data_IF_536406989549
#
_entry.id   IF_536406989549
#
_cell.length_a   1.000
_cell.length_b   1.000
_cell.length_c   1.000
_cell.angle_alpha   90.00
_cell.angle_beta   90.00
_cell.angle_gamma   90.00
#
_symmetry.space_group_name_H-M   'P 1'
#
loop_
_entity.id
_entity.type
_entity.pdbx_description
1 polymer ?
2 non-polymer ?
3 non-polymer ?
4 water ?
#
# COMPACT_ATOMS: atom_id res chain seq x y z
N UNK A 1 3.97 -3.74 18.15
CA UNK A 1 2.85 -2.98 17.54
C UNK A 1 2.76 -3.23 16.03
N UNK A 2 3.82 -2.95 15.28
CA UNK A 2 3.72 -3.18 13.81
C UNK A 2 4.57 -4.38 13.42
N UNK A 3 5.13 -5.09 14.40
CA UNK A 3 6.02 -6.25 14.09
C UNK A 3 5.48 -7.35 13.19
N UNK A 4 4.22 -7.67 13.36
CA UNK A 4 3.63 -8.77 12.55
C UNK A 4 3.57 -8.37 11.06
N UNK A 5 3.62 -7.08 10.73
CA UNK A 5 3.60 -6.64 9.33
C UNK A 5 4.97 -6.71 8.67
N UNK A 6 6.04 -6.83 9.44
CA UNK A 6 7.39 -6.69 8.88
C UNK A 6 7.74 -7.91 8.06
N UNK A 7 8.45 -7.70 6.98
CA UNK A 7 8.98 -8.77 6.15
C UNK A 7 8.69 -8.52 4.69
N UNK A 8 8.84 -9.59 3.92
CA UNK A 8 8.71 -9.57 2.47
C UNK A 8 7.43 -10.30 2.10
N UNK A 9 6.61 -9.64 1.29
CA UNK A 9 5.25 -10.07 0.96
C UNK A 9 5.10 -10.11 -0.55
N UNK A 10 4.42 -11.12 -1.05
CA UNK A 10 4.23 -11.29 -2.50
C UNK A 10 2.75 -11.27 -2.83
N UNK A 11 2.36 -10.56 -3.88
CA UNK A 11 0.94 -10.51 -4.26
C UNK A 11 0.45 -11.88 -4.73
N UNK A 12 -0.68 -12.35 -4.11
CA UNK A 12 -1.37 -13.65 -4.38
C UNK A 12 -2.86 -13.52 -4.75
N UNK A 13 -3.49 -12.35 -4.64
CA UNK A 13 -4.89 -12.16 -5.08
C UNK A 13 -5.13 -10.65 -5.28
N UNK A 14 -5.88 -10.24 -6.32
CA UNK A 14 -6.24 -8.84 -6.48
C UNK A 14 -7.69 -8.72 -6.99
N UNK A 15 -8.46 -7.86 -6.31
CA UNK A 15 -9.85 -7.60 -6.67
C UNK A 15 -10.02 -6.09 -6.83
N UNK A 16 -10.52 -5.68 -7.99
CA UNK A 16 -10.97 -4.30 -8.25
C UNK A 16 -9.79 -3.32 -8.32
N UNK A 17 -8.56 -3.78 -8.58
CA UNK A 17 -7.47 -2.83 -8.70
C UNK A 17 -7.67 -1.90 -9.89
N UNK A 18 -8.21 -2.43 -11.01
CA UNK A 18 -8.47 -1.54 -12.14
C UNK A 18 -9.45 -0.44 -11.75
N UNK A 19 -10.50 -0.78 -11.01
CA UNK A 19 -11.46 0.25 -10.58
C UNK A 19 -10.74 1.34 -9.77
N UNK A 20 -9.88 0.92 -8.85
CA UNK A 20 -9.16 1.87 -8.02
C UNK A 20 -8.26 2.77 -8.86
N UNK A 21 -7.47 2.17 -9.74
CA UNK A 21 -6.60 2.96 -10.62
C UNK A 21 -7.42 3.91 -11.49
N UNK A 22 -8.52 3.43 -12.03
CA UNK A 22 -9.30 4.29 -12.91
C UNK A 22 -9.86 5.46 -12.10
N UNK A 23 -10.28 5.23 -10.86
CA UNK A 23 -10.81 6.31 -10.01
C UNK A 23 -9.75 7.39 -9.81
N UNK A 24 -8.49 6.99 -9.70
CA UNK A 24 -7.37 7.91 -9.54
C UNK A 24 -6.95 8.56 -10.87
N UNK A 25 -7.56 8.20 -11.98
CA UNK A 25 -7.21 8.82 -13.28
C UNK A 25 -6.02 8.19 -13.97
N UNK A 26 -5.64 6.98 -13.60
CA UNK A 26 -4.52 6.30 -14.26
C UNK A 26 -4.94 5.88 -15.68
N UNK A 27 -4.08 6.13 -16.65
CA UNK A 27 -4.38 5.84 -18.04
C UNK A 27 -4.46 4.35 -18.36
N UNK A 28 -5.15 4.03 -19.45
CA UNK A 28 -5.46 2.63 -19.75
C UNK A 28 -4.21 1.79 -19.91
N UNK A 29 -3.15 2.31 -20.53
CA UNK A 29 -1.98 1.50 -20.84
C UNK A 29 -1.27 1.15 -19.53
N UNK A 30 -1.19 2.10 -18.61
CA UNK A 30 -0.60 1.84 -17.28
C UNK A 30 -1.46 0.83 -16.52
N UNK A 31 -2.78 0.98 -16.58
CA UNK A 31 -3.64 0.03 -15.85
C UNK A 31 -3.46 -1.38 -16.40
N UNK A 32 -3.28 -1.47 -17.68
CA UNK A 32 -3.15 -2.75 -18.37
C UNK A 32 -1.89 -3.46 -17.85
N UNK A 33 -0.75 -2.77 -17.81
CA UNK A 33 0.50 -3.39 -17.33
C UNK A 33 0.35 -3.68 -15.84
N UNK A 34 -0.17 -2.72 -15.08
CA UNK A 34 -0.33 -2.91 -13.62
C UNK A 34 -1.17 -4.14 -13.30
N UNK A 35 -2.21 -4.44 -14.09
CA UNK A 35 -3.13 -5.56 -13.82
C UNK A 35 -2.44 -6.92 -13.95
N UNK A 36 -1.28 -6.95 -14.59
CA UNK A 36 -0.56 -8.22 -14.79
C UNK A 36 0.73 -8.28 -13.95
N UNK A 37 0.94 -7.30 -13.11
CA UNK A 37 2.17 -7.22 -12.34
C UNK A 37 1.89 -7.81 -10.95
N UNK A 38 2.89 -8.51 -10.37
CA UNK A 38 2.74 -9.09 -9.03
C UNK A 38 3.83 -8.53 -8.14
N UNK A 39 3.60 -7.39 -7.52
CA UNK A 39 4.65 -6.77 -6.76
C UNK A 39 5.04 -7.57 -5.52
N UNK A 40 6.25 -7.20 -5.07
CA UNK A 40 6.77 -7.59 -3.77
C UNK A 40 6.79 -6.35 -2.90
N UNK A 41 6.23 -6.47 -1.69
CA UNK A 41 6.22 -5.39 -0.70
C UNK A 41 7.12 -5.78 0.46
N UNK A 42 8.08 -4.94 0.79
CA UNK A 42 9.01 -5.19 1.89
C UNK A 42 8.76 -4.12 2.93
N UNK A 43 8.47 -4.54 4.15
CA UNK A 43 8.21 -3.61 5.27
C UNK A 43 9.30 -3.88 6.30
N UNK A 44 10.07 -2.86 6.61
CA UNK A 44 11.21 -2.98 7.53
C UNK A 44 11.10 -1.84 8.56
N UNK A 45 11.64 -2.09 9.75
CA UNK A 45 11.78 -0.98 10.72
C UNK A 45 13.19 -0.87 11.23
N UNK A 46 13.50 0.35 11.64
CA UNK A 46 14.75 0.67 12.34
C UNK A 46 14.36 1.66 13.42
N UNK A 47 14.23 1.16 14.64
CA UNK A 47 13.68 2.01 15.69
C UNK A 47 12.28 2.41 15.30
N UNK A 48 11.88 3.63 15.43
CA UNK A 48 10.44 3.76 15.09
C UNK A 48 10.30 4.32 13.64
N UNK A 49 11.31 4.18 12.77
CA UNK A 49 11.22 4.55 11.36
C UNK A 49 10.92 3.29 10.57
N UNK A 50 9.81 3.33 9.86
CA UNK A 50 9.40 2.24 8.96
C UNK A 50 9.81 2.63 7.55
N UNK A 51 10.20 1.61 6.78
CA UNK A 51 10.42 1.74 5.35
C UNK A 51 9.58 0.70 4.64
N UNK A 52 8.83 1.16 3.64
CA UNK A 52 7.94 0.29 2.87
C UNK A 52 8.34 0.40 1.41
N UNK A 53 8.87 -0.69 0.89
CA UNK A 53 9.31 -0.79 -0.51
C UNK A 53 8.27 -1.59 -1.28
N UNK A 54 7.98 -1.17 -2.51
CA UNK A 54 7.09 -1.93 -3.41
C UNK A 54 7.86 -2.10 -4.71
N UNK A 55 8.20 -3.34 -5.08
CA UNK A 55 9.04 -3.66 -6.22
C UNK A 55 8.26 -4.43 -7.27
N UNK A 56 8.51 -4.11 -8.52
CA UNK A 56 7.89 -4.87 -9.61
C UNK A 56 8.70 -4.73 -10.87
N UNK A 57 8.25 -5.41 -11.91
CA UNK A 57 8.84 -5.29 -13.24
C UNK A 57 8.46 -3.98 -13.93
N UNK A 58 7.51 -3.24 -13.41
CA UNK A 58 7.01 -2.02 -14.07
C UNK A 58 7.50 -0.76 -13.38
N UNK A 59 7.18 -0.61 -12.12
CA UNK A 59 7.52 0.55 -11.29
C UNK A 59 7.96 0.04 -9.91
N UNK A 60 8.80 0.83 -9.26
CA UNK A 60 9.21 0.60 -7.88
C UNK A 60 8.92 1.87 -7.09
N UNK A 61 8.58 1.71 -5.82
CA UNK A 61 8.47 2.82 -4.90
C UNK A 61 9.16 2.47 -3.61
N UNK A 62 9.47 3.53 -2.82
CA UNK A 62 9.93 3.37 -1.44
C UNK A 62 9.52 4.60 -0.67
N UNK A 63 8.99 4.38 0.52
CA UNK A 63 8.71 5.46 1.47
C UNK A 63 9.31 5.10 2.82
N UNK A 64 9.73 6.12 3.57
CA UNK A 64 10.09 5.98 4.97
C UNK A 64 9.31 6.98 5.79
N UNK A 65 8.91 6.56 7.00
CA UNK A 65 8.04 7.40 7.80
C UNK A 65 8.13 6.95 9.25
N UNK A 66 7.72 7.83 10.14
CA UNK A 66 7.43 7.49 11.54
C UNK A 66 5.91 7.37 11.68
N UNK A 67 5.37 6.39 12.43
CA UNK A 67 3.94 6.33 12.62
C UNK A 67 3.50 7.64 13.24
N UNK A 68 2.37 8.11 12.74
CA UNK A 68 1.73 9.26 13.31
C UNK A 68 2.36 10.59 12.99
N UNK A 69 3.31 10.63 12.06
CA UNK A 69 3.97 11.88 11.66
C UNK A 69 3.78 12.04 10.16
N UNK A 70 3.21 13.15 9.76
CA UNK A 70 2.94 13.40 8.33
C UNK A 70 4.26 13.43 7.55
N UNK A 71 4.18 12.99 6.30
CA UNK A 71 5.32 13.00 5.38
C UNK A 71 4.82 13.31 3.99
N UNK A 72 5.71 13.93 3.18
CA UNK A 72 5.44 14.09 1.78
C UNK A 72 5.71 12.78 1.04
N UNK A 73 4.90 12.50 0.04
CA UNK A 73 5.03 11.27 -0.75
C UNK A 73 4.70 11.58 -2.20
N UNK A 74 5.41 10.93 -3.10
CA UNK A 74 5.09 10.95 -4.53
C UNK A 74 4.75 9.51 -4.92
N UNK A 75 3.50 9.28 -5.27
CA UNK A 75 3.01 7.93 -5.44
C UNK A 75 3.47 7.32 -6.77
N UNK A 76 3.17 6.02 -6.93
CA UNK A 76 3.58 5.30 -8.14
C UNK A 76 2.99 5.92 -9.40
N UNK A 77 1.80 6.51 -9.28
CA UNK A 77 1.10 7.21 -10.38
C UNK A 77 1.38 8.72 -10.35
N UNK A 78 2.40 9.15 -9.64
CA UNK A 78 2.94 10.52 -9.69
C UNK A 78 2.03 11.56 -9.04
N UNK A 79 1.18 11.17 -8.10
CA UNK A 79 0.51 12.15 -7.26
C UNK A 79 1.45 12.61 -6.15
N UNK A 80 1.47 13.92 -5.91
CA UNK A 80 2.23 14.50 -4.78
C UNK A 80 1.25 14.71 -3.65
N UNK A 81 1.41 13.93 -2.60
CA UNK A 81 0.41 13.83 -1.54
C UNK A 81 1.05 14.10 -0.18
N UNK A 82 0.19 14.42 0.78
CA UNK A 82 0.54 14.51 2.19
C UNK A 82 0.03 13.24 2.84
N UNK A 83 0.91 12.50 3.49
CA UNK A 83 0.60 11.16 3.98
C UNK A 83 0.81 11.05 5.47
N UNK A 84 0.06 10.12 6.05
CA UNK A 84 0.31 9.72 7.44
C UNK A 84 -0.05 8.24 7.55
N UNK A 85 0.75 7.51 8.31
CA UNK A 85 0.51 6.09 8.55
C UNK A 85 0.39 5.91 10.07
N UNK A 86 -0.65 5.19 10.51
CA UNK A 86 -1.00 5.02 11.92
C UNK A 86 -1.42 3.56 12.13
N UNK A 87 -1.18 2.97 13.29
CA UNK A 87 -1.92 1.75 13.66
C UNK A 87 -3.27 2.10 14.25
N UNK A 88 -4.30 1.40 13.78
CA UNK A 88 -5.71 1.66 14.16
C UNK A 88 -6.40 0.30 14.19
N UNK A 89 -6.78 -0.15 15.38
CA UNK A 89 -7.42 -1.46 15.45
C UNK A 89 -6.50 -2.58 15.03
N UNK A 90 -5.21 -2.40 15.21
CA UNK A 90 -4.22 -3.39 14.77
C UNK A 90 -3.94 -3.38 13.27
N UNK A 91 -4.55 -2.46 12.54
CA UNK A 91 -4.34 -2.32 11.10
C UNK A 91 -3.37 -1.17 10.86
N UNK A 92 -2.57 -1.33 9.84
CA UNK A 92 -1.66 -0.28 9.43
C UNK A 92 -2.42 0.59 8.43
N UNK A 93 -2.80 1.83 8.79
CA UNK A 93 -3.66 2.70 7.99
C UNK A 93 -2.83 3.85 7.40
N UNK A 94 -2.65 3.85 6.07
CA UNK A 94 -1.95 4.90 5.29
C UNK A 94 -3.01 5.82 4.65
N UNK A 95 -3.10 7.11 5.06
CA UNK A 95 -4.02 8.10 4.47
C UNK A 95 -3.18 9.07 3.64
N UNK A 96 -3.60 9.26 2.38
CA UNK A 96 -2.99 10.23 1.46
C UNK A 96 -4.00 11.33 1.15
N UNK A 97 -3.53 12.57 1.16
CA UNK A 97 -4.34 13.76 0.91
C UNK A 97 -3.69 14.59 -0.18
N UNK A 98 -4.48 15.05 -1.15
CA UNK A 98 -3.96 15.93 -2.20
C UNK A 98 -5.14 16.60 -2.87
N UNK A 99 -5.03 17.90 -3.14
CA UNK A 99 -6.08 18.64 -3.89
C UNK A 99 -7.46 18.43 -3.23
N UNK A 100 -7.53 18.28 -1.92
CA UNK A 100 -8.79 18.06 -1.22
C UNK A 100 -9.33 16.62 -1.32
N UNK A 101 -8.69 15.78 -2.10
CA UNK A 101 -8.99 14.34 -2.27
C UNK A 101 -8.29 13.57 -1.15
N UNK A 102 -8.79 12.37 -0.94
CA UNK A 102 -8.17 11.42 -0.02
C UNK A 102 -8.25 10.01 -0.60
N UNK A 103 -7.27 9.19 -0.22
CA UNK A 103 -7.36 7.75 -0.43
C UNK A 103 -6.76 7.09 0.79
N UNK A 104 -7.30 5.93 1.15
CA UNK A 104 -6.74 5.14 2.22
C UNK A 104 -6.23 3.80 1.69
N UNK A 105 -5.13 3.38 2.30
CA UNK A 105 -4.45 2.11 2.03
C UNK A 105 -4.35 1.42 3.37
N UNK A 106 -5.20 0.43 3.61
CA UNK A 106 -5.33 -0.20 4.93
C UNK A 106 -4.78 -1.61 4.85
N UNK A 107 -3.83 -1.95 5.72
CA UNK A 107 -3.26 -3.29 5.75
C UNK A 107 -3.65 -3.98 7.06
N UNK A 108 -4.07 -5.23 6.92
CA UNK A 108 -4.45 -6.06 8.07
C UNK A 108 -3.96 -7.46 7.85
N UNK A 109 -3.78 -8.17 8.93
CA UNK A 109 -3.36 -9.56 8.87
C UNK A 109 -4.55 -10.45 9.17
N UNK A 110 -4.79 -11.39 8.27
CA UNK A 110 -5.89 -12.39 8.42
C UNK A 110 -5.31 -13.75 8.06
N UNK A 111 -5.27 -14.63 9.05
CA UNK A 111 -4.72 -16.00 8.88
C UNK A 111 -3.31 -15.94 8.29
N UNK A 112 -2.49 -15.01 8.77
CA UNK A 112 -1.10 -14.92 8.29
C UNK A 112 -0.95 -14.24 6.95
N UNK A 113 -2.04 -13.88 6.26
CA UNK A 113 -1.95 -13.16 4.99
C UNK A 113 -2.13 -11.68 5.26
N UNK A 114 -1.52 -10.87 4.42
CA UNK A 114 -1.60 -9.40 4.51
C UNK A 114 -2.65 -8.96 3.50
N UNK A 115 -3.72 -8.34 3.98
CA UNK A 115 -4.83 -7.85 3.15
C UNK A 115 -4.71 -6.33 3.08
N UNK A 116 -4.54 -5.82 1.86
CA UNK A 116 -4.44 -4.39 1.57
C UNK A 116 -5.77 -3.96 0.94
N UNK A 117 -6.45 -3.03 1.59
CA UNK A 117 -7.69 -2.48 1.07
C UNK A 117 -7.44 -1.04 0.66
N UNK A 118 -7.68 -0.75 -0.61
CA UNK A 118 -7.42 0.56 -1.21
C UNK A 118 -8.78 1.19 -1.54
N UNK A 119 -9.05 2.38 -1.00
CA UNK A 119 -10.33 3.05 -1.22
C UNK A 119 -10.08 4.44 -1.77
N UNK A 120 -10.73 4.78 -2.89
CA UNK A 120 -10.72 6.15 -3.42
C UNK A 120 -12.09 6.34 -4.06
N UNK A 121 -12.73 7.46 -3.76
CA UNK A 121 -14.09 7.63 -4.27
C UNK A 121 -14.96 6.51 -3.76
N UNK A 122 -15.66 5.86 -4.65
CA UNK A 122 -16.43 4.69 -4.27
C UNK A 122 -15.70 3.39 -4.51
N UNK A 123 -14.53 3.43 -5.17
CA UNK A 123 -13.79 2.24 -5.55
C UNK A 123 -13.10 1.63 -4.34
N UNK A 124 -13.27 0.33 -4.20
CA UNK A 124 -12.67 -0.43 -3.10
C UNK A 124 -12.00 -1.66 -3.71
N UNK A 125 -10.66 -1.69 -3.56
CA UNK A 125 -9.83 -2.76 -4.05
C UNK A 125 -9.25 -3.55 -2.89
N UNK A 126 -9.25 -4.87 -3.03
CA UNK A 126 -8.67 -5.74 -1.99
C UNK A 126 -7.59 -6.57 -2.62
N UNK A 127 -6.38 -6.45 -2.10
CA UNK A 127 -5.23 -7.22 -2.58
C UNK A 127 -4.70 -8.03 -1.42
N UNK A 128 -4.28 -9.23 -1.75
CA UNK A 128 -3.80 -10.16 -0.74
C UNK A 128 -2.36 -10.53 -1.03
N UNK A 129 -1.55 -10.52 0.02
CA UNK A 129 -0.11 -10.76 -0.04
C UNK A 129 0.20 -11.95 0.85
N UNK A 130 1.09 -12.79 0.52
CA UNK A 130 1.60 -13.94 1.29
C UNK A 130 3.06 -13.64 1.67
N UNK A 131 3.43 -14.09 2.86
CA UNK A 131 4.77 -13.85 3.43
C UNK A 131 5.78 -14.73 2.71
N UNK A 132 6.86 -14.15 2.26
CA UNK A 132 8.06 -14.85 1.79
C UNK A 132 9.02 -15.09 2.97
N UNK A 133 9.62 -16.27 2.97
CA UNK A 133 10.55 -16.77 3.99
C UNK A 133 11.87 -15.99 3.94
#
# INVERSE_FOLDING_TARGET
>A
MVDAFLGTWKLVDSKNFDDYMKSLGVGFATRQVASMTKPTTIIEKNGDILTLKTHSTFKNTEISFKLGVEFDETTADDRKVKSIVTLDGGKLVHLQKWDGQETTLVRELIDGKLILTLTHGTAVCTRTYEKEA
#
